data_IF_238703323232
#
_entry.id   IF_238703323232
#
_cell.length_a   1.000
_cell.length_b   1.000
_cell.length_c   1.000
_cell.angle_alpha   90.00
_cell.angle_beta   90.00
_cell.angle_gamma   90.00
#
_symmetry.space_group_name_H-M   'P 1'
#
loop_
_entity.id
_entity.type
_entity.pdbx_description
1 polymer ?
#
# COMPACT_ATOMS: atom_id res chain seq x y z
N UNK A 1 68.24 11.25 44.80
CA UNK A 1 67.27 10.65 44.27
C UNK A 1 65.59 9.37 44.86
N UNK A 2 64.90 9.47 45.20
CA UNK A 2 63.70 9.25 45.93
C UNK A 2 62.46 9.90 45.65
N UNK A 3 62.05 10.81 45.52
CA UNK A 3 60.87 11.09 45.50
C UNK A 3 60.20 11.81 44.19
N UNK A 4 60.42 12.04 43.37
CA UNK A 4 59.89 12.38 41.83
C UNK A 4 59.35 11.31 41.40
N UNK A 5 58.82 10.12 42.49
CA UNK A 5 58.00 9.01 41.91
C UNK A 5 56.63 9.39 42.10
N UNK A 6 56.23 10.09 43.09
CA UNK A 6 54.61 10.49 43.99
C UNK A 6 53.88 11.72 43.30
N UNK A 7 54.44 12.17 42.05
CA UNK A 7 53.71 13.30 41.79
C UNK A 7 53.23 13.27 39.77
N UNK A 8 53.67 11.74 39.57
CA UNK A 8 53.16 11.29 38.23
C UNK A 8 52.02 10.64 38.01
N UNK A 9 51.66 9.87 39.52
CA UNK A 9 50.42 8.57 38.97
C UNK A 9 48.75 9.68 39.28
N UNK A 10 49.14 10.95 39.81
CA UNK A 10 47.76 11.61 39.97
C UNK A 10 47.00 12.60 38.74
N UNK A 11 48.13 12.49 37.89
CA UNK A 11 47.54 13.90 36.59
C UNK A 11 47.07 12.54 35.27
N UNK A 12 47.44 11.66 35.54
CA UNK A 12 47.11 10.13 34.53
C UNK A 12 45.62 9.67 34.71
N UNK A 13 45.55 9.73 36.19
CA UNK A 13 43.99 9.29 36.48
C UNK A 13 43.08 10.22 36.63
N UNK A 14 43.01 11.43 36.30
CA UNK A 14 42.12 12.59 36.31
C UNK A 14 41.75 12.55 34.66
N UNK A 15 42.84 12.86 33.78
CA UNK A 15 42.34 12.43 31.99
C UNK A 15 41.94 11.35 31.71
N UNK A 16 42.29 10.22 32.04
CA UNK A 16 41.78 8.83 31.92
C UNK A 16 40.72 9.04 32.09
N UNK A 17 39.85 9.42 33.10
CA UNK A 17 38.22 9.09 33.78
C UNK A 17 37.71 10.70 33.32
N UNK A 18 38.01 11.81 32.47
CA UNK A 18 37.15 12.48 31.11
C UNK A 18 37.48 12.57 30.36
N UNK A 19 37.72 11.21 29.93
CA UNK A 19 38.45 10.70 28.60
C UNK A 19 36.92 9.19 28.47
N UNK A 20 37.05 8.69 29.45
CA UNK A 20 36.09 7.12 29.50
C UNK A 20 34.64 8.10 29.93
N UNK A 21 34.53 9.13 30.45
CA UNK A 21 32.92 10.03 30.37
C UNK A 21 32.70 10.22 29.60
N UNK A 22 33.69 10.92 28.60
CA UNK A 22 33.13 10.95 26.99
C UNK A 22 32.88 9.94 26.38
N UNK A 23 34.00 8.95 26.26
CA UNK A 23 33.68 8.07 25.26
C UNK A 23 32.26 6.82 25.61
N UNK A 24 31.83 7.03 27.29
CA UNK A 24 30.57 6.43 27.35
C UNK A 24 29.17 7.40 27.48
N UNK A 25 28.99 8.57 27.14
CA UNK A 25 28.24 9.34 26.77
C UNK A 25 27.91 9.41 25.13
N UNK A 26 29.02 9.13 24.45
CA UNK A 26 28.95 8.70 22.80
C UNK A 26 28.68 7.53 22.71
N UNK A 27 28.61 6.64 23.79
CA UNK A 27 28.14 5.28 23.53
C UNK A 27 26.75 4.86 23.61
N UNK A 28 26.13 5.55 24.85
CA UNK A 28 24.66 5.74 25.05
C UNK A 28 23.85 6.17 23.91
N UNK A 29 24.21 7.13 22.60
CA UNK A 29 24.09 7.29 21.76
C UNK A 29 23.72 6.66 20.76
N UNK A 30 24.42 5.58 20.34
CA UNK A 30 24.83 4.72 19.48
C UNK A 30 24.28 3.73 20.03
N UNK A 31 24.23 3.02 21.11
CA UNK A 31 23.15 1.86 21.58
C UNK A 31 21.91 1.86 21.62
N UNK A 32 20.80 2.86 21.63
CA UNK A 32 19.61 3.32 21.72
C UNK A 32 19.01 3.72 20.00
N UNK A 33 18.96 2.68 19.13
CA UNK A 33 18.69 3.27 17.67
C UNK A 33 18.70 2.04 16.95
N UNK A 34 18.28 0.59 17.57
CA UNK A 34 17.95 -0.68 17.00
C UNK A 34 17.04 -1.30 17.52
N UNK A 35 15.91 -0.92 17.92
CA UNK A 35 14.45 -1.80 17.80
C UNK A 35 12.68 -0.47 17.78
N UNK A 36 13.23 -0.01 16.18
CA UNK A 36 12.33 0.77 16.33
C UNK A 36 11.10 -0.54 15.07
N UNK A 37 11.14 -1.66 15.47
CA UNK A 37 10.06 -2.17 14.46
C UNK A 37 8.97 -1.78 14.07
N UNK A 38 9.01 -1.59 12.60
CA UNK A 38 8.26 -0.71 11.67
C UNK A 38 6.60 -0.98 11.35
N UNK A 39 5.82 -0.40 12.74
CA UNK A 39 4.62 -0.30 11.97
C UNK A 39 4.84 -0.34 10.11
N UNK A 40 4.18 -1.11 10.01
CA UNK A 40 3.78 -0.60 8.45
C UNK A 40 2.45 0.33 8.45
N UNK A 41 2.95 1.53 8.56
CA UNK A 41 2.26 2.91 7.81
C UNK A 41 3.13 3.08 6.23
N UNK A 42 2.18 2.49 5.60
CA UNK A 42 2.39 2.94 4.07
C UNK A 42 1.37 3.89 4.31
N UNK A 43 2.09 5.00 5.14
CA UNK A 43 0.89 6.20 4.28
C UNK A 43 1.26 6.28 3.01
N UNK A 44 -0.13 6.82 2.37
CA UNK A 44 0.19 6.39 0.99
C UNK A 44 1.07 8.12 0.37
N UNK A 45 1.81 8.46 0.20
CA UNK A 45 2.46 9.16 -0.52
C UNK A 45 1.25 10.38 -1.26
N UNK A 46 0.24 11.42 -0.64
CA UNK A 46 -0.27 12.08 -1.10
C UNK A 46 0.31 12.82 -2.21
N UNK A 47 0.78 11.70 -3.29
CA UNK A 47 0.67 12.31 -4.85
C UNK A 47 -0.88 12.17 -5.04
N UNK A 48 -1.77 13.15 -6.14
CA UNK A 48 -3.05 13.32 -6.30
C UNK A 48 -2.74 11.65 -6.61
N UNK A 49 -3.63 11.04 -5.94
CA UNK A 49 -4.27 9.90 -6.21
C UNK A 49 -5.52 9.77 -7.16
N UNK A 50 -5.10 9.86 -8.26
CA UNK A 50 -5.79 10.20 -9.82
C UNK A 50 -6.45 8.66 -9.87
N UNK A 51 -7.36 8.00 -9.48
CA UNK A 51 -8.13 7.10 -9.86
C UNK A 51 -8.11 6.89 -11.22
N UNK A 52 -7.18 5.82 -12.23
CA UNK A 52 -7.32 5.62 -13.29
C UNK A 52 -8.74 6.33 -13.90
N UNK A 53 -9.61 6.80 -14.45
CA UNK A 53 -10.32 6.95 -14.73
C UNK A 53 -11.31 6.23 -15.89
N UNK A 54 -12.17 5.22 -15.77
CA UNK A 54 -13.09 4.10 -16.57
C UNK A 54 -13.20 4.59 -18.24
N UNK A 55 -12.99 3.53 -18.95
CA UNK A 55 -14.02 3.67 -20.42
C UNK A 55 -15.41 3.58 -20.25
N UNK A 56 -15.90 2.32 -19.41
CA UNK A 56 -17.10 2.16 -19.25
C UNK A 56 -17.14 1.73 -17.67
N UNK A 57 -18.45 2.24 -16.69
CA UNK A 57 -18.76 2.08 -15.67
C UNK A 57 -20.40 1.44 -16.07
N UNK A 58 -20.45 0.61 -15.16
CA UNK A 58 -21.38 -0.49 -14.90
C UNK A 58 -22.41 0.11 -13.97
N UNK A 59 -24.02 0.01 -13.81
CA UNK A 59 -24.93 -0.05 -12.65
C UNK A 59 -25.67 -1.39 -12.54
N UNK A 60 -25.97 -2.08 -11.52
CA UNK A 60 -26.76 -3.16 -11.95
C UNK A 60 -26.20 -4.09 -10.52
N UNK A 61 -27.42 -5.44 -10.48
CA UNK A 61 -27.07 -6.18 -10.04
C UNK A 61 -25.94 -6.92 -11.12
N UNK A 62 -25.01 -7.19 -10.49
CA UNK A 62 -24.16 -7.91 -10.90
C UNK A 62 -23.45 -9.12 -10.38
N UNK A 63 -23.66 -10.34 -10.98
CA UNK A 63 -22.91 -11.73 -10.30
C UNK A 63 -21.40 -12.00 -11.18
N UNK A 64 -20.24 -11.92 -10.33
CA UNK A 64 -19.05 -11.84 -10.12
C UNK A 64 -18.57 -13.31 -11.03
N UNK A 65 -19.15 -14.60 -10.62
CA UNK A 65 -18.55 -15.80 -10.53
C UNK A 65 -17.69 -16.32 -9.79
N UNK A 66 -17.30 -15.05 -9.04
CA UNK A 66 -16.13 -15.79 -7.85
C UNK A 66 -16.95 -15.75 -6.46
N UNK A 67 -17.23 -17.40 -6.30
CA UNK A 67 -18.12 -17.73 -5.22
C UNK A 67 -19.27 -17.46 -5.44
N UNK A 68 -20.31 -16.86 -4.29
CA UNK A 68 -21.59 -16.92 -4.56
C UNK A 68 -21.86 -14.88 -4.42
N UNK A 69 -21.16 -14.50 -5.02
CA UNK A 69 -21.06 -12.79 -4.76
C UNK A 69 -21.74 -11.95 -5.87
N UNK A 70 -22.36 -10.61 -5.09
CA UNK A 70 -23.02 -9.80 -5.85
C UNK A 70 -22.13 -8.53 -6.04
N UNK A 71 -22.20 -8.18 -6.96
CA UNK A 71 -21.47 -6.86 -7.09
C UNK A 71 -22.55 -5.50 -7.65
N UNK A 72 -22.32 -4.16 -6.83
CA UNK A 72 -23.68 -3.30 -7.64
C UNK A 72 -23.03 -2.64 -8.60
N UNK A 73 -21.89 -2.16 -8.88
CA UNK A 73 -20.65 -1.73 -10.07
C UNK A 73 -19.58 -2.70 -10.14
N UNK A 74 -19.69 -2.10 -11.68
CA UNK A 74 -18.27 -2.42 -11.89
C UNK A 74 -17.61 -1.46 -13.14
N UNK A 75 -16.22 -1.61 -13.45
CA UNK A 75 -15.32 -0.08 -13.86
C UNK A 75 -14.31 -0.97 -14.80
N UNK A 76 -14.45 -0.57 -15.98
CA UNK A 76 -13.53 -1.18 -17.45
C UNK A 76 -12.61 0.03 -17.48
N UNK A 77 -11.48 -0.36 -18.16
CA UNK A 77 -10.61 0.47 -18.75
C UNK A 77 -9.43 -0.62 -19.53
N UNK A 78 -9.55 -0.07 -20.95
CA UNK A 78 -8.77 -0.95 -21.91
C UNK A 78 -9.27 -2.77 -21.87
N UNK A 79 -10.59 -2.83 -21.79
CA UNK A 79 -11.23 -3.96 -21.77
C UNK A 79 -10.90 -5.02 -20.56
N UNK A 80 -9.97 -4.34 -19.47
CA UNK A 80 -10.00 -4.36 -18.07
C UNK A 80 -10.77 -4.23 -16.94
N UNK A 81 -11.24 -5.29 -16.01
CA UNK A 81 -11.98 -4.38 -14.85
C UNK A 81 -10.61 -3.99 -14.07
N UNK A 82 -10.92 -2.52 -14.02
CA UNK A 82 -10.17 -1.67 -12.54
C UNK A 82 -10.96 -1.89 -11.90
N UNK A 83 -11.99 -1.82 -11.47
CA UNK A 83 -12.86 -1.86 -10.09
C UNK A 83 -13.82 -2.92 -10.19
N UNK A 84 -14.54 -3.59 -9.30
CA UNK A 84 -16.13 -3.81 -8.84
C UNK A 84 -16.17 -4.10 -7.80
N UNK A 85 -17.36 -3.61 -7.15
CA UNK A 85 -18.06 -3.71 -5.94
C UNK A 85 -19.20 -2.70 -5.94
N UNK A 86 -19.25 -1.87 -4.87
CA UNK A 86 -20.51 -0.95 -4.13
C UNK A 86 -20.46 0.00 -5.68
N UNK A 87 -21.34 0.74 -5.38
CA UNK A 87 -22.06 1.52 -6.36
C UNK A 87 -21.13 3.19 -6.32
N UNK A 88 -21.08 3.42 -4.47
CA UNK A 88 -20.44 4.67 -4.22
C UNK A 88 -19.14 4.80 -5.10
N UNK A 89 -18.23 3.56 -4.55
CA UNK A 89 -16.98 3.02 -4.75
C UNK A 89 -16.38 3.57 -6.80
N UNK A 90 -17.59 3.06 -7.69
CA UNK A 90 -17.48 3.03 -8.63
C UNK A 90 -17.31 4.72 -9.31
N UNK A 91 -17.51 5.77 -8.22
CA UNK A 91 -18.19 7.08 -8.76
C UNK A 91 -16.98 7.71 -9.07
N UNK A 92 -15.67 7.07 -8.04
CA UNK A 92 -14.53 7.39 -8.35
C UNK A 92 -14.02 7.27 -9.95
N UNK A 93 -14.16 6.25 -10.39
CA UNK A 93 -13.49 5.95 -11.60
C UNK A 93 -14.63 7.09 -12.67
N UNK A 94 -15.43 7.41 -12.72
CA UNK A 94 -16.41 8.55 -13.65
C UNK A 94 -15.41 9.61 -14.10
N UNK A 95 -15.30 10.08 -15.75
CA UNK A 95 -15.32 11.00 -15.82
C UNK A 95 -16.51 11.82 -16.98
N UNK A 96 -17.08 12.71 -16.13
CA UNK A 96 -18.30 13.58 -16.92
C UNK A 96 -17.29 13.91 -18.57
N UNK A 97 -18.41 13.13 -19.24
CA UNK A 97 -18.30 13.45 -21.34
C UNK A 97 -16.90 12.33 -21.34
N UNK A 98 -16.62 11.64 -20.79
CA UNK A 98 -15.83 10.71 -21.53
C UNK A 98 -16.00 9.10 -20.74
N UNK A 99 -16.26 9.00 -19.74
CA UNK A 99 -16.83 7.12 -19.37
C UNK A 99 -18.27 7.38 -19.84
N UNK A 100 -18.20 5.84 -20.63
CA UNK A 100 -19.90 5.68 -20.60
C UNK A 100 -20.00 5.20 -19.31
N UNK A 101 -21.49 5.72 -19.16
CA UNK A 101 -22.03 5.05 -17.94
C UNK A 101 -23.99 4.26 -18.43
N UNK A 102 -23.56 2.85 -18.15
CA UNK A 102 -24.84 2.26 -18.15
C UNK A 102 -25.31 1.61 -17.31
N UNK A 103 -26.72 2.34 -16.95
CA UNK A 103 -27.22 1.55 -15.68
C UNK A 103 -28.19 0.26 -15.92
N UNK A 104 -28.00 -0.55 -15.18
CA UNK A 104 -29.16 -2.07 -15.37
C UNK A 104 -29.61 -2.15 -13.64
N UNK A 105 -29.43 -0.97 -13.40
CA UNK A 105 -30.34 -1.14 -11.79
C UNK A 105 -31.94 -1.39 -12.21
N UNK A 106 -32.28 -2.64 -11.57
CA UNK A 106 -33.74 -3.62 -11.44
C UNK A 106 -34.07 -3.37 -13.07
N UNK A 107 -33.13 -3.52 -13.80
CA UNK A 107 -33.55 -4.12 -15.33
C UNK A 107 -33.29 -5.70 -15.54
N UNK A 108 -32.95 -6.32 -14.57
CA UNK A 108 -31.97 -7.83 -14.73
C UNK A 108 -30.71 -7.79 -13.90
N UNK A 109 -30.17 -9.10 -14.58
CA UNK A 109 -28.65 -9.74 -13.80
C UNK A 109 -27.89 -9.41 -14.88
N UNK A 110 -27.00 -8.80 -14.45
CA UNK A 110 -25.39 -8.71 -15.34
C UNK A 110 -24.51 -9.81 -15.02
N UNK A 111 -23.81 -10.67 -15.84
CA UNK A 111 -23.46 -11.65 -15.40
C UNK A 111 -22.08 -12.25 -16.48
N UNK A 112 -21.21 -13.04 -16.57
CA UNK A 112 -19.51 -13.16 -16.72
C UNK A 112 -20.90 -13.55 -18.17
N UNK A 113 -19.98 -13.28 -19.43
CA UNK A 113 -19.92 -14.47 -20.82
C UNK A 113 -19.85 -15.91 -20.53
N UNK A 114 -20.81 -16.29 -20.80
CA UNK A 114 -20.80 -17.98 -20.97
C UNK A 114 -19.29 -18.42 -21.85
N UNK A 115 -18.47 -19.15 -21.04
CA UNK A 115 -17.68 -19.66 -21.63
C UNK A 115 -18.30 -21.43 -21.69
N UNK A 116 -17.64 -21.72 -22.98
CA UNK A 116 -17.52 -23.10 -23.62
C UNK A 116 -16.42 -24.17 -23.21
N UNK A 117 -16.01 -24.53 -22.44
CA UNK A 117 -15.02 -25.72 -22.22
C UNK A 117 -14.58 -26.31 -23.17
N UNK A 118 -15.63 -26.83 -23.71
CA UNK A 118 -15.51 -27.99 -24.71
C UNK A 118 -16.92 -28.19 -25.56
N UNK A 119 -16.38 -27.76 -27.01
CA UNK A 119 -17.35 -27.46 -28.01
C UNK A 119 -16.39 -28.09 -29.34
N UNK A 120 -17.18 -29.15 -30.27
CA UNK A 120 -16.85 -29.45 -31.56
C UNK A 120 -17.44 -27.92 -32.58
N UNK A 121 -17.03 -27.27 -32.97
CA UNK A 121 -17.43 -26.21 -33.74
C UNK A 121 -17.40 -26.75 -35.13
N UNK A 122 -18.48 -27.36 -35.89
CA UNK A 122 -18.44 -28.47 -37.86
C UNK A 122 -18.44 -26.63 -38.49
N UNK A 123 -17.56 -26.78 -39.13
CA UNK A 123 -17.40 -25.60 -40.04
C UNK A 123 -18.27 -26.35 -41.23
N UNK A 124 -19.45 -25.71 -41.73
CA UNK A 124 -20.24 -25.75 -43.04
C UNK A 124 -19.46 -24.82 -44.57
#
# INVERSE_FOLDING_TARGET
MKQTICKSMTKTMVTTSRLLSRIAILSVIIGMGVLTSCSSNDKPSSGDIISEKADLVVYGKIFTAEGNQIAEAFAVKDGKYIYVGDKTGAEAYVEAGKTEVVDYTGKGLVMPGCGNGHAHYSMA
#
